data_IF_606465546336
#
_entry.id   IF_606465546336
#
_cell.length_a   1.000
_cell.length_b   1.000
_cell.length_c   1.000
_cell.angle_alpha   90.00
_cell.angle_beta   90.00
_cell.angle_gamma   90.00
#
_symmetry.space_group_name_H-M   'P 1'
#
loop_
_entity.id
_entity.type
_entity.pdbx_description
1 polymer ?
#
# COMPACT_ATOMS: atom_id res chain seq x y z
N UNK A 1 8.29 6.70 18.96
CA UNK A 1 7.90 5.04 18.87
C UNK A 1 8.89 4.31 19.55
N UNK A 2 8.78 3.38 20.43
CA UNK A 2 10.16 2.71 20.21
C UNK A 2 10.52 1.73 19.38
N UNK A 3 11.81 2.09 19.31
CA UNK A 3 12.89 1.67 17.56
C UNK A 3 12.18 0.17 17.61
N UNK A 4 11.98 -0.78 18.48
CA UNK A 4 11.57 -2.16 18.65
C UNK A 4 9.71 -2.08 17.55
N UNK A 5 9.48 -1.25 18.23
CA UNK A 5 7.79 -1.51 17.83
C UNK A 5 8.02 -0.78 15.88
N UNK A 6 8.91 0.12 15.98
CA UNK A 6 9.27 0.28 14.29
C UNK A 6 10.12 -0.81 13.39
N UNK A 7 10.73 -1.62 14.17
CA UNK A 7 11.45 -2.96 13.29
C UNK A 7 10.46 -3.62 12.97
N UNK A 8 9.81 -4.22 14.32
CA UNK A 8 8.96 -5.47 13.98
C UNK A 8 7.57 -4.95 13.20
N UNK A 9 7.20 -3.20 13.04
CA UNK A 9 6.37 -2.84 12.03
C UNK A 9 6.62 -3.22 10.52
N UNK A 10 7.85 -2.83 10.06
CA UNK A 10 8.64 -2.59 8.78
C UNK A 10 8.58 -4.34 8.65
N UNK A 11 8.96 -5.49 9.49
CA UNK A 11 9.35 -6.56 9.30
C UNK A 11 8.09 -6.94 8.80
N UNK A 12 6.86 -6.67 9.67
CA UNK A 12 5.21 -7.33 9.22
C UNK A 12 5.16 -7.15 8.18
N UNK A 13 4.92 -5.93 7.25
CA UNK A 13 4.50 -5.27 6.65
C UNK A 13 5.09 -5.85 4.89
N UNK A 14 6.22 -6.19 5.15
CA UNK A 14 7.59 -6.84 4.17
C UNK A 14 6.71 -7.99 3.88
N UNK A 15 6.59 -8.57 5.01
CA UNK A 15 6.39 -9.94 4.92
C UNK A 15 4.53 -10.42 4.22
N UNK A 16 4.05 -8.83 4.86
CA UNK A 16 2.62 -9.25 4.40
C UNK A 16 1.98 -9.22 2.96
N UNK A 17 3.08 -7.94 2.31
CA UNK A 17 2.76 -7.77 0.97
C UNK A 17 3.35 -8.49 0.22
N UNK A 18 4.66 -9.34 0.68
CA UNK A 18 5.06 -10.52 -0.25
C UNK A 18 4.00 -11.60 -0.42
N UNK A 19 3.29 -12.14 0.80
CA UNK A 19 2.38 -13.09 0.84
C UNK A 19 0.98 -13.22 0.29
N UNK A 20 0.33 -12.00 0.49
CA UNK A 20 -1.01 -11.83 0.00
C UNK A 20 -0.95 -10.81 -0.91
N UNK A 21 -0.04 -10.33 -1.85
CA UNK A 21 -0.11 -9.49 -2.79
C UNK A 21 -0.68 -10.16 -3.94
N UNK A 22 0.11 -11.30 -4.47
CA UNK A 22 -0.34 -12.24 -5.34
C UNK A 22 -1.73 -12.32 -5.50
N UNK A 23 -2.90 -12.41 -4.12
CA UNK A 23 -3.91 -12.96 -3.92
C UNK A 23 -4.64 -12.06 -4.17
N UNK A 24 -4.72 -10.58 -4.44
CA UNK A 24 -5.24 -9.47 -5.15
C UNK A 24 -4.79 -9.67 -6.25
N UNK A 25 -4.07 -9.74 -6.78
CA UNK A 25 -4.33 -9.99 -8.31
C UNK A 25 -5.36 -10.53 -8.87
N UNK A 26 -5.94 -12.08 -8.73
CA UNK A 26 -6.80 -12.15 -9.22
C UNK A 26 -8.49 -11.71 -9.46
N UNK A 27 -8.80 -11.28 -7.87
CA UNK A 27 -10.02 -11.01 -7.52
C UNK A 27 -10.26 -9.49 -8.18
N UNK A 28 -8.80 -8.75 -8.42
CA UNK A 28 -9.29 -7.32 -9.19
C UNK A 28 -8.77 -7.19 -10.38
N UNK A 29 -8.55 -8.04 -11.03
CA UNK A 29 -8.03 -8.64 -12.46
C UNK A 29 -9.05 -9.54 -12.92
N UNK A 30 -10.28 -10.10 -12.29
CA UNK A 30 -11.07 -11.45 -13.41
C UNK A 30 -12.10 -10.61 -14.62
N UNK A 31 -12.46 -9.09 -15.01
CA UNK A 31 -13.21 -8.60 -15.80
C UNK A 31 -13.06 -7.81 -16.78
N UNK A 32 -11.54 -8.28 -17.41
CA UNK A 32 -11.17 -7.60 -18.60
C UNK A 32 -10.88 -8.49 -19.76
N UNK A 33 -12.12 -8.21 -20.77
CA UNK A 33 -12.17 -9.20 -21.82
C UNK A 33 -10.89 -8.55 -23.15
N UNK A 34 -10.02 -9.80 -23.14
CA UNK A 34 -9.11 -9.14 -24.23
C UNK A 34 -9.86 -8.30 -25.85
N UNK A 35 -9.85 -7.30 -26.08
CA UNK A 35 -9.65 -6.85 -27.48
C UNK A 35 -8.73 -7.83 -28.36
N UNK A 36 -9.50 -8.33 -29.25
CA UNK A 36 -8.34 -8.70 -30.42
C UNK A 36 -7.81 -7.28 -31.44
N UNK A 37 -6.37 -7.47 -31.73
CA UNK A 37 -6.22 -6.52 -32.18
C UNK A 37 -4.07 -6.22 -32.08
N UNK A 38 -3.47 -6.43 -33.11
CA UNK A 38 -2.25 -6.50 -33.40
C UNK A 38 -0.90 -5.18 -32.76
N UNK A 39 -1.64 -4.45 -31.42
CA UNK A 39 -0.98 -3.16 -30.59
C UNK A 39 -0.21 -4.19 -29.84
N UNK A 40 1.25 -3.72 -29.31
CA UNK A 40 1.48 -4.17 -28.32
C UNK A 40 0.48 -3.47 -26.72
N UNK A 41 0.73 -4.49 -26.02
CA UNK A 41 -0.22 -4.73 -25.17
C UNK A 41 -0.20 -3.10 -23.94
N UNK A 42 -0.98 -2.20 -24.28
CA UNK A 42 -1.05 -1.39 -22.94
C UNK A 42 -0.79 -1.65 -21.87
N UNK A 43 -0.28 -1.48 -20.53
CA UNK A 43 0.00 -2.04 -19.26
C UNK A 43 -1.35 -2.68 -18.79
N UNK A 44 -1.51 -3.97 -18.53
CA UNK A 44 -2.80 -4.27 -18.29
C UNK A 44 -3.35 -3.47 -17.71
N UNK A 45 -4.93 -3.46 -18.29
CA UNK A 45 -6.14 -2.55 -18.01
C UNK A 45 -6.53 -2.28 -16.23
N UNK A 46 -6.37 -3.41 -15.59
CA UNK A 46 -6.89 -4.02 -14.33
C UNK A 46 -5.64 -3.48 -13.17
N UNK A 47 -4.49 -3.09 -13.15
CA UNK A 47 -3.72 -3.15 -12.45
C UNK A 47 -3.81 -1.73 -11.38
N UNK A 48 -3.72 -2.27 -9.84
CA UNK A 48 -3.70 -1.59 -8.80
C UNK A 48 -3.28 0.27 -8.86
N UNK A 49 -4.11 0.98 -8.32
CA UNK A 49 -3.16 2.19 -8.67
C UNK A 49 -3.70 3.05 -7.30
N UNK A 50 -3.91 2.80 -6.59
CA UNK A 50 -5.13 3.51 -5.30
C UNK A 50 -4.97 2.67 -4.76
N UNK A 51 -4.65 2.78 -2.60
CA UNK A 51 -4.23 2.60 -1.90
C UNK A 51 -4.88 3.49 -1.15
N UNK A 52 -5.65 3.17 0.34
CA UNK A 52 -6.23 3.62 1.27
C UNK A 52 -6.06 2.56 2.88
N UNK A 53 -4.66 3.20 3.05
CA UNK A 53 -4.37 2.58 4.30
C UNK A 53 -5.47 3.11 5.98
N UNK A 54 -6.03 2.56 5.93
CA UNK A 54 -7.55 3.19 7.24
C UNK A 54 -6.98 3.19 8.68
N UNK A 55 -6.09 2.58 8.78
CA UNK A 55 -5.20 2.19 10.14
C UNK A 55 -3.97 2.55 9.90
N UNK A 56 -3.26 3.25 9.25
CA UNK A 56 -1.66 3.65 9.38
C UNK A 56 -1.23 3.56 10.57
N UNK A 57 0.06 2.79 10.80
CA UNK A 57 1.04 3.24 12.04
C UNK A 57 2.55 3.99 11.42
N UNK A 58 3.65 3.49 11.30
CA UNK A 58 4.26 3.88 11.09
C UNK A 58 4.67 4.57 9.44
N UNK A 59 3.59 4.19 8.71
CA UNK A 59 3.30 4.13 7.44
C UNK A 59 4.44 2.74 6.75
N UNK A 60 4.27 1.60 7.36
CA UNK A 60 4.97 0.63 7.00
C UNK A 60 4.25 -0.54 5.49
N UNK A 61 3.19 -0.14 5.37
CA UNK A 61 2.66 -0.74 4.57
C UNK A 61 2.59 0.22 3.23
N UNK A 62 2.86 1.23 3.31
CA UNK A 62 3.73 2.30 1.94
C UNK A 62 4.59 1.71 1.97
N UNK A 63 5.45 1.68 2.77
CA UNK A 63 7.02 1.40 2.30
C UNK A 63 7.28 0.20 2.06
N UNK A 64 6.38 -0.87 2.76
CA UNK A 64 6.45 -2.20 1.78
C UNK A 64 6.12 -2.37 0.53
N UNK A 65 4.86 -1.26 0.04
CA UNK A 65 4.41 -1.18 -1.15
C UNK A 65 6.14 -0.51 -2.02
N UNK A 66 5.96 0.21 -2.02
CA UNK A 66 7.24 0.89 -2.49
C UNK A 66 8.82 -0.37 -2.62
N UNK A 67 8.81 -0.67 -1.57
CA UNK A 67 10.32 -1.14 -1.35
C UNK A 67 10.21 -2.95 -2.18
N UNK A 68 8.59 -3.19 -2.52
CA UNK A 68 8.69 -4.32 -3.77
C UNK A 68 8.09 -4.25 -5.24
N UNK A 69 8.36 -2.77 -5.32
CA UNK A 69 8.27 -1.98 -6.78
C UNK A 69 6.78 -2.17 -6.72
N UNK A 70 5.69 -1.65 -5.79
CA UNK A 70 4.48 -1.60 -6.58
C UNK A 70 4.22 -0.12 -7.09
N UNK A 71 3.78 -0.11 -8.39
CA UNK A 71 3.55 1.35 -8.72
C UNK A 71 2.36 1.79 -7.99
N UNK A 72 1.97 2.20 -6.85
CA UNK A 72 0.34 2.31 -5.98
C UNK A 72 0.64 3.67 -5.55
N UNK A 73 -0.16 4.57 -5.43
CA UNK A 73 -0.28 5.61 -4.24
C UNK A 73 -1.57 5.25 -3.83
N UNK A 74 -0.67 5.59 -2.22
CA UNK A 74 -1.18 5.25 -1.16
C UNK A 74 -1.29 6.82 -0.32
N UNK A 75 -2.42 6.69 0.06
CA UNK A 75 -3.49 7.49 1.38
C UNK A 75 -2.58 6.78 2.51
N UNK A 76 -2.54 7.46 3.35
CA UNK A 76 -2.17 6.95 4.71
C UNK A 76 -3.00 7.73 5.99
N UNK A 77 -4.12 6.54 6.51
CA UNK A 77 -5.27 7.50 7.18
C UNK A 77 -4.92 6.59 8.61
N UNK A 78 -4.27 7.99 9.94
CA UNK A 78 -3.92 7.31 10.80
C UNK A 78 -5.51 7.94 12.02
N UNK A 79 -6.46 6.97 12.34
CA UNK A 79 -7.65 7.45 13.22
C UNK A 79 -7.19 8.28 14.32
N UNK A 80 -8.30 9.22 14.87
CA UNK A 80 -7.83 9.91 15.82
C UNK A 80 -7.91 9.23 17.18
N UNK A 81 -8.80 7.87 16.94
CA UNK A 81 -8.73 6.66 18.06
C UNK A 81 -7.04 6.51 18.92
N UNK A 82 -6.55 6.29 17.57
CA UNK A 82 -5.01 5.95 18.13
C UNK A 82 -3.81 6.50 17.97
N UNK A 83 -2.71 6.50 18.49
CA UNK A 83 -1.60 7.27 18.73
C UNK A 83 -1.40 7.96 17.47
N UNK A 84 -0.94 9.46 17.78
CA UNK A 84 -0.96 10.19 16.65
C UNK A 84 0.60 9.62 15.65
N UNK A 85 0.58 8.70 14.84
CA UNK A 85 1.55 8.76 14.27
C UNK A 85 1.79 9.18 12.65
N UNK A 86 1.24 10.42 12.75
CA UNK A 86 0.82 10.71 11.37
C UNK A 86 2.28 11.69 11.16
N UNK A 87 3.19 11.88 12.25
CA UNK A 87 4.29 13.22 11.78
C UNK A 87 5.94 12.24 11.65
N UNK A 88 5.33 11.21 11.97
CA UNK A 88 6.06 9.67 11.52
C UNK A 88 6.11 9.11 9.89
N UNK A 89 4.13 9.54 9.24
CA UNK A 89 4.60 9.18 8.30
C UNK A 89 4.51 10.50 7.90
N UNK A 90 4.87 11.45 8.00
CA UNK A 90 5.67 12.71 7.07
C UNK A 90 6.83 12.51 7.07
N UNK A 91 7.67 12.32 8.05
CA UNK A 91 9.04 12.58 8.45
C UNK A 91 9.27 11.21 7.24
N UNK A 92 9.01 10.33 7.31
CA UNK A 92 9.19 9.22 5.94
C UNK A 92 9.58 10.01 4.33
N UNK A 93 8.47 11.21 4.26
CA UNK A 93 8.00 11.55 3.42
C UNK A 93 6.80 10.64 2.30
N UNK A 94 6.07 10.25 3.33
CA UNK A 94 4.84 9.65 2.57
C UNK A 94 3.84 10.82 3.31
N UNK A 95 2.74 11.08 1.96
CA UNK A 95 1.33 11.36 2.82
C UNK A 95 0.46 10.80 3.79
N UNK A 96 -0.13 11.75 4.51
CA UNK A 96 -1.19 10.98 5.20
C UNK A 96 -2.17 11.85 5.67
N UNK A 97 -3.61 11.68 6.75
CA UNK A 97 -4.68 12.33 7.51
C UNK A 97 -5.02 11.77 8.44
N UNK A 98 -4.91 12.59 9.41
CA UNK A 98 -6.29 12.05 10.33
C UNK A 98 -7.68 11.95 10.38
N UNK A 99 -8.16 10.90 10.94
CA UNK A 99 -10.02 10.71 10.23
C UNK A 99 -10.27 10.45 12.16
N UNK A 100 -11.40 10.77 12.01
CA UNK A 100 -12.60 10.61 13.13
C UNK A 100 -13.01 9.56 12.92
#
# INVERSE_FOLDING_TARGET
ARRDEFDEDDVHWKSTVRNYWSLLSPLIFSDHPKRPGDEDPSPPYNMLRNVMDMNARFGGFNAALLDSGKSVWVMNVVPVANPNYLPLILDRGFIGVLHD
#
